data_IF_849122566511
#
_entry.id   IF_849122566511
#
_cell.length_a   1.000
_cell.length_b   1.000
_cell.length_c   1.000
_cell.angle_alpha   90.00
_cell.angle_beta   90.00
_cell.angle_gamma   90.00
#
_symmetry.space_group_name_H-M   'P 1'
#
loop_
_entity.id
_entity.type
_entity.pdbx_description
1 polymer ?
#
# COMPACT_ATOMS: atom_id res chain seq x y z
N UNK A 1 -20.84 -14.45 15.29
CA UNK A 1 -19.52 -13.38 15.56
C UNK A 1 -18.37 -13.36 14.69
N UNK A 2 -18.27 -13.12 13.68
CA UNK A 2 -16.94 -13.42 13.09
C UNK A 2 -16.90 -12.22 11.58
N UNK A 3 -17.25 -11.23 12.03
CA UNK A 3 -17.48 -9.98 10.92
C UNK A 3 -16.26 -9.27 11.44
N UNK A 4 -16.10 -8.40 12.36
CA UNK A 4 -15.06 -7.44 12.54
C UNK A 4 -13.79 -7.81 12.71
N UNK A 5 -13.14 -9.36 12.01
CA UNK A 5 -11.90 -9.77 11.73
C UNK A 5 -11.96 -9.46 10.27
N UNK A 6 -12.44 -9.31 9.62
CA UNK A 6 -12.05 -9.51 8.18
C UNK A 6 -12.06 -7.74 8.31
N UNK A 7 -13.52 -6.90 8.70
CA UNK A 7 -13.29 -5.58 8.36
C UNK A 7 -12.01 -5.25 9.03
N UNK A 8 -11.58 -5.35 10.50
CA UNK A 8 -10.29 -4.52 10.97
C UNK A 8 -8.80 -5.01 9.87
N UNK A 9 -8.87 -6.25 9.77
CA UNK A 9 -7.86 -6.92 8.62
C UNK A 9 -7.46 -5.73 7.64
N UNK A 10 -8.91 -5.64 6.73
CA UNK A 10 -8.59 -4.56 5.64
C UNK A 10 -8.47 -3.16 6.17
N UNK A 11 -8.89 -2.41 7.02
CA UNK A 11 -8.58 -1.19 8.16
C UNK A 11 -6.88 -1.69 8.26
N UNK A 12 -6.34 -2.44 8.75
CA UNK A 12 -4.82 -2.74 9.38
C UNK A 12 -4.13 -3.12 8.29
N UNK A 13 -4.46 -3.80 6.69
CA UNK A 13 -3.99 -3.57 5.98
C UNK A 13 -3.81 -2.07 4.84
N UNK A 14 -4.78 -1.79 5.02
CA UNK A 14 -4.94 -0.18 4.53
C UNK A 14 -3.97 0.77 5.13
N UNK A 15 -4.03 0.95 6.83
CA UNK A 15 -3.21 1.54 7.62
C UNK A 15 -1.61 1.02 7.29
N UNK A 16 -1.16 -0.01 7.13
CA UNK A 16 -0.26 -0.30 6.69
C UNK A 16 0.57 0.05 5.45
N UNK A 17 -0.40 -0.04 4.60
CA UNK A 17 -0.14 0.57 2.80
C UNK A 17 -0.01 1.91 3.35
N UNK A 18 -0.58 2.83 3.81
CA UNK A 18 -0.58 3.88 4.08
C UNK A 18 0.71 4.42 4.69
N UNK A 19 1.22 3.80 5.65
CA UNK A 19 2.32 3.88 6.85
C UNK A 19 3.57 3.42 5.35
N UNK A 20 3.39 2.74 4.26
CA UNK A 20 4.23 2.17 4.07
C UNK A 20 4.18 3.40 2.61
N UNK A 21 3.88 3.98 1.90
CA UNK A 21 3.58 5.19 1.10
C UNK A 21 4.36 5.73 1.79
N UNK A 22 4.11 6.63 3.19
CA UNK A 22 4.40 7.58 3.97
C UNK A 22 6.23 7.26 4.13
N UNK A 23 6.57 6.23 4.40
CA UNK A 23 8.22 6.16 4.62
C UNK A 23 8.81 5.86 3.16
N UNK A 24 8.26 4.97 2.15
CA UNK A 24 8.87 5.24 0.99
C UNK A 24 8.80 6.57 0.73
N UNK A 25 7.75 7.69 0.69
CA UNK A 25 7.79 9.15 0.34
C UNK A 25 9.39 9.95 1.13
N UNK A 26 9.05 9.28 2.58
CA UNK A 26 10.30 10.13 3.23
C UNK A 26 11.79 9.93 3.02
N UNK A 27 11.86 8.51 2.72
CA UNK A 27 13.25 7.70 1.70
C UNK A 27 13.67 8.85 0.76
N UNK A 28 12.17 8.79 -0.29
CA UNK A 28 12.77 9.38 -1.10
C UNK A 28 13.45 11.20 -1.51
N UNK A 29 12.40 11.80 -0.44
CA UNK A 29 12.98 13.30 -0.12
C UNK A 29 14.26 13.22 0.37
N UNK A 30 14.18 12.24 1.82
CA UNK A 30 16.32 12.04 2.07
C UNK A 30 16.80 11.81 1.20
N UNK A 31 16.58 10.97 -0.01
CA UNK A 31 17.64 10.45 -0.54
C UNK A 31 17.73 11.70 -2.26
N UNK A 32 16.78 12.73 -2.38
CA UNK A 32 17.04 13.66 -3.09
C UNK A 32 17.80 14.61 -2.41
N UNK A 33 17.77 15.05 -1.49
CA UNK A 33 18.58 15.76 -0.11
C UNK A 33 19.63 15.33 -0.08
N UNK A 34 20.33 13.74 -0.09
CA UNK A 34 21.22 13.81 -0.47
C UNK A 34 22.18 13.71 -1.85
N UNK A 35 21.47 14.14 -2.49
CA UNK A 35 21.80 14.31 -3.94
C UNK A 35 22.08 12.79 -4.97
N UNK A 36 21.44 11.51 -3.92
CA UNK A 36 21.73 10.07 -4.19
C UNK A 36 20.33 10.01 -5.47
N UNK A 37 19.85 10.97 -6.31
CA UNK A 37 18.96 10.94 -7.41
C UNK A 37 19.18 10.03 -8.05
N UNK A 38 20.29 9.33 -8.41
CA UNK A 38 20.65 8.09 -9.65
C UNK A 38 19.85 6.89 -8.76
N UNK A 39 19.98 6.75 -7.12
CA UNK A 39 19.75 5.36 -7.00
C UNK A 39 18.15 5.56 -6.55
N UNK A 40 17.91 6.88 -6.79
CA UNK A 40 16.66 7.03 -6.62
C UNK A 40 15.43 6.69 -8.10
N UNK A 41 16.09 7.02 -9.05
CA UNK A 41 15.84 6.79 -10.49
C UNK A 41 15.63 5.51 -11.10
N UNK A 42 16.47 4.79 -10.54
CA UNK A 42 16.35 2.86 -10.48
C UNK A 42 15.26 2.59 -9.27
N UNK A 43 14.91 2.86 -8.21
CA UNK A 43 14.61 2.09 -7.30
C UNK A 43 13.06 2.68 -7.73
N UNK A 44 12.28 3.92 -8.01
CA UNK A 44 11.50 4.55 -8.33
C UNK A 44 10.58 3.74 -9.30
N UNK A 45 11.11 3.00 -10.30
CA UNK A 45 10.08 1.96 -11.53
C UNK A 45 9.58 1.08 -10.63
N UNK A 46 10.69 0.35 -9.94
CA UNK A 46 10.74 -1.16 -9.28
C UNK A 46 10.00 -1.21 -7.97
N UNK A 47 9.74 0.17 -7.28
CA UNK A 47 8.75 0.47 -6.24
C UNK A 47 7.49 0.85 -7.02
N UNK A 48 7.74 1.79 -7.86
CA UNK A 48 6.13 1.74 -8.32
C UNK A 48 5.27 0.46 -9.09
N UNK A 49 6.26 -0.47 -9.60
CA UNK A 49 5.54 -1.94 -9.76
C UNK A 49 5.10 -2.43 -8.87
N UNK A 50 5.71 -2.52 -7.81
CA UNK A 50 5.83 -2.93 -6.22
C UNK A 50 4.18 -2.63 -5.45
N UNK A 51 4.20 -1.23 -5.65
CA UNK A 51 3.00 -0.33 -5.16
C UNK A 51 1.93 -0.74 -6.12
N UNK A 52 2.09 -0.51 -7.38
CA UNK A 52 0.79 -0.77 -8.05
C UNK A 52 0.11 -2.53 -7.64
N UNK A 53 1.03 -3.37 -7.98
CA UNK A 53 1.32 -4.82 -7.88
C UNK A 53 0.23 -5.13 -5.99
N UNK A 54 1.15 -4.16 -5.16
CA UNK A 54 0.28 -4.29 -3.77
C UNK A 54 -0.92 -3.42 -3.70
N UNK A 55 -1.21 -2.21 -4.41
CA UNK A 55 -2.52 -1.88 -4.32
C UNK A 55 -3.32 -2.37 -4.84
N UNK A 56 -2.86 -3.06 -6.11
CA UNK A 56 -4.60 -4.17 -6.73
C UNK A 56 -4.79 -5.11 -5.77
N UNK A 57 -4.21 -6.00 -5.16
CA UNK A 57 -4.24 -6.94 -4.39
C UNK A 57 -4.97 -6.58 -2.66
N UNK A 58 -4.81 -5.09 -2.04
CA UNK A 58 -5.08 -4.50 -1.32
C UNK A 58 -6.47 -3.92 -1.98
N UNK A 59 -6.60 -3.69 -3.24
CA UNK A 59 -7.93 -3.05 -3.84
C UNK A 59 -8.97 -4.70 -4.19
N UNK A 60 -8.51 -5.08 -4.57
CA UNK A 60 -9.27 -6.70 -4.40
C UNK A 60 -9.91 -7.31 -3.42
N UNK A 61 -8.55 -7.06 -2.48
CA UNK A 61 -9.20 -7.44 -0.92
C UNK A 61 -10.64 -6.82 -0.56
N UNK A 62 -10.34 -5.64 -0.51
CA UNK A 62 -11.49 -4.96 -0.16
C UNK A 62 -12.73 -4.89 -1.13
N UNK A 63 -12.74 -5.33 -2.45
CA UNK A 63 -13.59 -5.33 -3.41
C UNK A 63 -14.68 -6.36 -2.77
N UNK A 64 -13.31 -7.36 -2.82
CA UNK A 64 -14.10 -8.88 -2.35
C UNK A 64 -14.97 -8.79 -0.55
N UNK A 65 -14.50 -7.85 0.16
CA UNK A 65 -15.25 -7.54 1.41
C UNK A 65 -16.13 -6.73 1.15
N UNK A 66 -16.34 -5.54 0.52
CA UNK A 66 -17.58 -5.04 0.38
C UNK A 66 -18.95 -5.64 -0.53
N UNK A 67 -18.12 -6.60 -1.21
CA UNK A 67 -19.06 -7.61 -1.76
C UNK A 67 -19.91 -8.97 -1.04
N UNK A 68 -19.15 -9.17 -0.45
CA UNK A 68 -19.51 -9.92 0.62
C UNK A 68 -20.33 -9.38 1.86
N UNK A 69 -20.24 -8.54 1.73
CA UNK A 69 -20.61 -7.53 2.87
C UNK A 69 -22.43 -6.96 2.49
N UNK A 70 -22.35 -7.02 0.94
CA UNK A 70 -23.39 -6.36 0.43
C UNK A 70 -24.33 -7.13 -0.12
N UNK A 71 -23.95 -8.32 -0.39
CA UNK A 71 -24.45 -9.92 -0.98
C UNK A 71 -25.25 -10.57 0.52
N UNK A 72 -25.59 -9.71 1.69
CA UNK A 72 -25.95 -10.08 2.80
C UNK A 72 -26.79 -8.60 3.00
#
# INVERSE_FOLDING_TARGET
MKYSFLLQLTAKFLKFFLLAILGFAIAYILSVSFGAVNIVTVLLPLARNWFGKLGIILLCLMTITVILESLR
#
